data_IF_125567731620
#
_entry.id   IF_125567731620
#
_cell.length_a   1.000
_cell.length_b   1.000
_cell.length_c   1.000
_cell.angle_alpha   90.00
_cell.angle_beta   90.00
_cell.angle_gamma   90.00
#
_symmetry.space_group_name_H-M   'P 1'
#
loop_
_entity.id
_entity.type
_entity.pdbx_description
1 polymer ?
#
# COMPACT_ATOMS: atom_id res chain seq x y z
N UNK A 1 5.79 -0.26 -11.27
CA UNK A 1 6.67 0.71 -10.55
C UNK A 1 5.55 1.22 -9.51
N UNK A 2 5.64 1.71 -8.04
CA UNK A 2 4.79 2.08 -7.42
C UNK A 2 4.80 3.42 -7.65
N UNK A 3 3.65 4.11 -7.25
CA UNK A 3 3.37 5.16 -7.54
C UNK A 3 2.62 5.96 -6.05
N UNK A 4 2.61 7.31 -5.54
CA UNK A 4 2.00 8.07 -4.76
C UNK A 4 0.15 7.59 -5.00
N UNK A 5 0.00 7.70 -4.07
CA UNK A 5 -1.68 7.61 -3.65
C UNK A 5 -2.42 9.08 -4.44
N UNK A 6 -1.48 10.06 -4.32
CA UNK A 6 -2.32 11.22 -4.23
C UNK A 6 -2.26 11.50 -6.07
N UNK A 7 -1.75 10.92 -6.60
CA UNK A 7 -2.15 11.38 -8.05
C UNK A 7 -3.22 10.51 -8.54
N UNK A 8 -3.00 9.23 -8.11
CA UNK A 8 -3.97 8.42 -8.38
C UNK A 8 -5.79 8.82 -7.84
N UNK A 9 -5.53 9.24 -6.59
CA UNK A 9 -6.61 9.83 -6.15
C UNK A 9 -7.68 11.12 -6.64
N UNK A 10 -6.49 11.67 -6.96
CA UNK A 10 -6.59 13.16 -7.78
C UNK A 10 -7.35 12.77 -9.57
N UNK A 11 -6.64 11.58 -9.93
CA UNK A 11 -7.69 11.38 -11.12
C UNK A 11 -8.73 10.64 -10.96
N UNK A 12 -9.01 9.88 -10.09
CA UNK A 12 -10.55 9.63 -9.35
C UNK A 12 -11.60 10.57 -9.00
N UNK A 13 -10.73 11.45 -8.49
CA UNK A 13 -12.05 12.86 -7.89
C UNK A 13 -12.41 13.38 -9.51
N UNK A 14 -11.63 13.38 -10.82
CA UNK A 14 -11.71 14.32 -11.89
C UNK A 14 -12.95 13.73 -12.54
N UNK A 15 -12.77 12.11 -12.63
CA UNK A 15 -13.06 10.64 -12.92
C UNK A 15 -14.54 10.29 -12.59
N UNK A 16 -14.67 11.20 -11.35
CA UNK A 16 -15.80 10.31 -10.00
C UNK A 16 -15.90 8.96 -10.51
N UNK A 17 -14.80 8.58 -9.86
CA UNK A 17 -14.52 6.95 -9.58
C UNK A 17 -13.76 6.76 -8.40
N UNK A 18 -14.09 5.46 -7.74
CA UNK A 18 -13.28 5.55 -6.24
C UNK A 18 -11.97 4.54 -6.98
N UNK A 19 -11.11 4.29 -6.09
CA UNK A 19 -9.81 2.99 -5.66
C UNK A 19 -9.94 2.38 -4.54
N UNK A 20 -10.17 1.32 -4.95
CA UNK A 20 -10.13 0.33 -4.20
C UNK A 20 -9.06 -0.01 -3.13
N UNK A 21 -8.46 -0.10 -1.92
CA UNK A 21 -7.53 -0.48 -1.01
C UNK A 21 -7.71 -1.82 -0.59
N UNK A 22 -6.81 -2.79 -0.49
CA UNK A 22 -7.59 -3.74 -0.33
C UNK A 22 -5.78 -4.77 0.60
N UNK A 23 -6.19 -5.03 1.64
CA UNK A 23 -5.08 -5.89 3.15
C UNK A 23 -4.28 -6.54 2.10
N UNK A 24 -2.80 -6.74 2.19
CA UNK A 24 -2.26 -7.58 1.85
C UNK A 24 -1.76 -8.26 3.06
N UNK A 25 -1.66 -9.60 3.18
CA UNK A 25 -0.96 -10.25 4.22
C UNK A 25 -0.27 -11.22 4.01
N UNK A 26 -0.19 -11.67 2.72
CA UNK A 26 0.76 -12.87 1.97
C UNK A 26 1.20 -12.23 0.74
N UNK A 27 1.61 -13.32 0.24
CA UNK A 27 1.97 -13.40 -1.62
C UNK A 27 1.32 -13.87 -1.95
N UNK A 28 0.17 -14.64 -1.64
CA UNK A 28 -0.78 -15.28 -2.48
C UNK A 28 -2.16 -14.23 -2.86
N UNK A 29 -2.26 -13.26 -1.94
CA UNK A 29 -3.24 -12.14 -1.48
C UNK A 29 -2.74 -10.91 -2.91
N UNK A 30 -1.39 -10.64 -2.13
CA UNK A 30 -0.51 -9.82 -3.61
C UNK A 30 -1.03 -10.08 -4.56
N UNK A 31 -0.57 -11.44 -5.19
CA UNK A 31 -0.51 -11.84 -6.53
C UNK A 31 -1.90 -11.32 -6.73
N UNK A 32 -2.66 -12.15 -6.21
CA UNK A 32 -4.03 -12.44 -6.69
C UNK A 32 -4.57 -10.74 -7.23
N UNK A 33 -4.18 -9.63 -6.11
CA UNK A 33 -4.78 -8.46 -6.18
C UNK A 33 -4.22 -7.87 -7.69
N UNK A 34 -3.01 -7.74 -8.17
CA UNK A 34 -2.20 -7.50 -8.53
C UNK A 34 -2.50 -7.98 -10.42
N UNK A 35 -3.11 -9.19 -10.19
CA UNK A 35 -3.34 -9.44 -11.26
C UNK A 35 -4.36 -9.25 -11.47
N UNK A 36 -5.95 -9.19 -11.10
CA UNK A 36 -7.33 -8.45 -11.11
C UNK A 36 -7.34 -7.45 -11.63
N UNK A 37 -6.11 -6.19 -10.66
CA UNK A 37 -6.44 -5.08 -11.04
C UNK A 37 -5.78 -4.55 -12.47
N UNK A 38 -4.93 -5.82 -13.00
CA UNK A 38 -4.23 -5.55 -14.17
C UNK A 38 -5.24 -6.01 -15.16
N UNK A 39 -5.94 -7.30 -15.03
CA UNK A 39 -6.63 -7.55 -16.00
C UNK A 39 -7.93 -6.10 -16.17
N UNK A 40 -8.29 -6.12 -15.10
CA UNK A 40 -9.37 -4.59 -15.57
C UNK A 40 -8.70 -3.56 -15.61
N UNK A 41 -7.77 -3.34 -15.91
CA UNK A 41 -6.86 -2.01 -15.83
C UNK A 41 -7.19 -1.09 -15.08
N UNK A 42 -7.30 -1.62 -13.65
CA UNK A 42 -7.67 -0.52 -12.50
C UNK A 42 -6.53 -0.30 -11.65
N UNK A 43 -6.73 1.04 -11.01
CA UNK A 43 -5.59 2.00 -10.19
C UNK A 43 -5.58 0.93 -9.14
N UNK A 44 -4.91 0.39 -8.06
CA UNK A 44 -5.11 0.17 -6.65
C UNK A 44 -4.30 0.26 -5.54
N UNK A 45 -4.89 0.41 -4.46
CA UNK A 45 -3.84 0.68 -3.51
C UNK A 45 -3.92 -0.42 -2.54
N UNK A 46 -2.59 -1.04 -2.58
CA UNK A 46 -2.30 -2.06 -1.57
C UNK A 46 -2.13 -1.97 -0.03
N UNK A 47 -2.78 -2.19 1.11
CA UNK A 47 -3.03 -1.67 2.18
C UNK A 47 -2.15 -2.66 3.21
N UNK A 48 -1.38 -2.08 3.91
CA UNK A 48 -0.70 -3.18 4.70
C UNK A 48 -0.38 -2.41 6.53
N UNK A 49 -1.03 -2.61 7.10
CA UNK A 49 -1.15 -3.07 8.26
C UNK A 49 0.44 -3.06 8.61
N UNK A 50 0.91 -2.85 10.52
CA UNK A 50 1.34 -2.78 11.24
C UNK A 50 1.90 -4.51 11.23
N UNK A 51 0.64 -4.79 11.59
CA UNK A 51 0.91 -6.37 12.27
C UNK A 51 0.97 -7.41 10.93
N UNK A 52 0.34 -6.85 9.83
CA UNK A 52 0.50 -7.54 8.84
C UNK A 52 2.09 -7.22 8.04
N UNK A 53 2.53 -6.23 7.99
CA UNK A 53 4.16 -6.13 7.99
C UNK A 53 4.97 -6.68 8.70
N UNK A 54 4.64 -7.37 10.26
CA UNK A 54 5.30 -7.90 11.22
C UNK A 54 5.31 -9.63 10.75
N UNK A 55 3.95 -9.68 10.12
CA UNK A 55 3.62 -11.08 9.76
C UNK A 55 4.62 -11.57 8.56
N UNK A 56 4.52 -10.36 7.70
CA UNK A 56 5.70 -10.68 6.34
C UNK A 56 7.25 -10.60 6.60
N UNK A 57 7.87 -11.13 7.85
CA UNK A 57 9.02 -10.53 7.94
C UNK A 57 9.43 -9.03 8.58
N UNK A 58 8.58 -8.26 7.83
CA UNK A 58 9.23 -6.62 7.93
C UNK A 58 8.92 -5.49 6.64
N UNK A 59 8.88 -4.37 6.76
CA UNK A 59 8.03 -3.87 5.53
C UNK A 59 8.75 -4.08 4.40
N UNK A 60 10.81 -3.80 4.80
CA UNK A 60 11.58 -4.04 3.73
C UNK A 60 11.23 -5.35 2.73
N UNK A 61 10.79 -6.20 3.38
CA UNK A 61 10.37 -7.60 2.67
C UNK A 61 9.04 -7.36 1.67
N UNK A 62 7.95 -6.89 2.79
CA UNK A 62 6.58 -6.05 1.45
C UNK A 62 7.13 -5.96 0.56
N UNK A 63 7.77 -4.72 0.96
CA UNK A 63 8.00 -3.55 -0.27
C UNK A 63 8.77 -4.64 -1.65
N UNK A 64 10.04 -4.95 -0.88
CA UNK A 64 10.28 -6.28 -2.05
C UNK A 64 9.70 -6.74 -3.02
N UNK A 65 9.01 -7.66 -1.89
CA UNK A 65 7.82 -8.25 -2.44
C UNK A 65 7.07 -8.21 -3.58
N UNK A 66 6.50 -6.96 -3.28
CA UNK A 66 5.50 -6.18 -4.13
C UNK A 66 6.26 -5.50 -5.79
N UNK A 67 7.37 -4.88 -5.21
CA UNK A 67 8.09 -4.67 -6.15
C UNK A 67 8.50 -5.68 -7.33
N UNK A 68 9.12 -6.98 -6.63
CA UNK A 68 9.62 -8.02 -7.99
C UNK A 68 8.24 -8.65 -8.20
N UNK A 69 7.06 -8.88 -7.47
CA UNK A 69 5.70 -9.07 -8.26
C UNK A 69 5.56 -8.34 -9.24
N UNK A 70 5.59 -6.89 -8.91
CA UNK A 70 5.16 -5.87 -10.27
C UNK A 70 5.50 -6.64 -11.45
N UNK A 71 7.12 -6.45 -11.10
CA UNK A 71 7.90 -6.76 -12.73
C UNK A 71 7.65 -8.02 -12.95
N UNK A 72 7.81 -8.85 -12.40
CA UNK A 72 7.52 -10.26 -13.08
C UNK A 72 6.23 -10.90 -13.43
N UNK A 73 5.06 -10.08 -12.96
CA UNK A 73 3.71 -10.01 -13.72
C UNK A 73 3.63 -8.90 -14.69
N UNK A 74 4.42 -8.05 -14.62
CA UNK A 74 4.18 -6.95 -16.41
C UNK A 74 3.30 -6.28 -15.78
N UNK A 75 3.05 -5.47 -14.16
CA UNK A 75 1.82 -5.05 -13.80
C UNK A 75 1.88 -3.39 -14.46
N UNK A 76 1.17 -3.17 -15.06
CA UNK A 76 1.22 -1.38 -16.01
C UNK A 76 -0.06 -0.88 -15.25
N UNK A 77 -0.92 -0.94 -14.38
CA UNK A 77 -1.56 -0.29 -14.07
C UNK A 77 -0.88 0.41 -12.41
N UNK A 78 -1.40 1.39 -12.19
CA UNK A 78 -0.78 2.23 -11.06
C UNK A 78 -0.90 1.40 -9.81
N UNK A 79 -0.20 1.05 -9.04
CA UNK A 79 -0.08 1.05 -7.62
C UNK A 79 0.63 1.78 -6.95
N UNK A 80 -0.25 1.40 -5.52
CA UNK A 80 0.25 2.58 -4.14
C UNK A 80 0.47 1.35 -3.37
N UNK A 81 1.72 1.17 -2.46
CA UNK A 81 1.98 0.28 -1.91
C UNK A 81 1.95 1.45 -0.19
N UNK A 82 1.13 1.12 0.44
CA UNK A 82 0.13 2.27 1.68
C UNK A 82 0.54 1.41 3.23
N UNK A 83 0.83 2.01 3.97
CA UNK A 83 0.88 1.70 5.12
C UNK A 83 -0.34 2.26 6.10
N UNK A 84 -1.54 1.32 6.50
CA UNK A 84 -2.63 1.55 7.16
C UNK A 84 -2.17 1.56 8.84
N UNK A 85 -2.64 2.87 9.30
CA UNK A 85 -2.82 3.26 10.93
C UNK A 85 -1.36 2.81 11.04
N UNK A 86 -0.79 3.27 10.61
CA UNK A 86 0.85 3.35 11.13
C UNK A 86 1.56 4.66 12.68
N UNK A 87 1.74 3.57 13.06
CA UNK A 87 2.70 4.60 14.14
C UNK A 87 4.11 5.89 13.33
N UNK A 88 4.16 6.42 14.50
CA UNK A 88 5.70 7.59 13.93
C UNK A 88 6.50 6.42 12.82
N UNK A 89 7.12 6.13 13.84
CA UNK A 89 7.73 4.78 13.39
C UNK A 89 7.57 4.40 12.32
N UNK A 90 6.63 3.19 12.59
CA UNK A 90 6.26 2.58 10.86
C UNK A 90 6.06 3.56 9.97
N UNK A 91 5.87 4.42 10.16
CA UNK A 91 5.78 5.31 9.25
C UNK A 91 7.68 5.85 8.72
N UNK A 92 8.19 5.87 9.48
CA UNK A 92 9.52 5.92 8.74
C UNK A 92 10.35 4.93 8.68
N UNK A 93 9.51 3.63 8.88
CA UNK A 93 9.97 2.79 8.41
C UNK A 93 9.90 2.28 6.92
N UNK A 94 8.72 2.63 6.50
CA UNK A 94 7.86 2.12 5.64
C UNK A 94 8.26 3.21 4.70
N UNK A 95 8.19 4.66 4.83
CA UNK A 95 8.94 5.90 3.89
C UNK A 95 10.35 4.71 3.48
N UNK A 96 11.56 4.24 4.24
CA UNK A 96 12.70 3.95 4.36
C UNK A 96 12.83 2.57 3.15
N UNK A 97 11.61 1.93 3.25
CA UNK A 97 11.60 0.11 2.58
C UNK A 97 10.92 0.72 1.39
N UNK A 98 10.02 1.96 1.01
CA UNK A 98 10.05 1.90 -0.17
C UNK A 98 8.49 2.10 -0.52
N UNK A 99 7.76 2.28 0.48
CA UNK A 99 6.67 2.53 0.66
C UNK A 99 6.23 3.53 0.03
N UNK A 100 5.01 3.71 -0.86
CA UNK A 100 4.50 5.34 -1.49
C UNK A 100 3.67 5.88 -1.36
N UNK A 101 2.97 5.40 -0.43
CA UNK A 101 2.08 6.15 0.73
C UNK A 101 2.01 5.83 2.35
N UNK A 102 1.27 6.61 3.01
CA UNK A 102 1.08 6.07 4.58
C UNK A 102 0.12 6.87 4.95
N UNK A 103 -0.80 6.17 5.89
CA UNK A 103 -1.71 6.87 6.85
C UNK A 103 -1.00 7.05 8.55
N UNK A 104 -0.36 8.38 8.60
CA UNK A 104 0.37 8.24 10.35
C UNK A 104 -1.38 8.12 11.02
N UNK A 105 -1.33 7.04 12.15
CA UNK A 105 -2.49 7.05 13.63
C UNK A 105 -1.89 7.74 14.61
N UNK A 106 -2.33 9.06 14.36
CA UNK A 106 -2.25 10.06 15.81
C UNK A 106 -3.44 9.58 16.75
N UNK A 107 -4.20 8.83 16.77
CA UNK A 107 -5.49 8.46 17.97
C UNK A 107 -4.89 8.27 19.42
N UNK A 108 -3.78 7.16 19.15
CA UNK A 108 -3.12 6.68 20.52
C UNK A 108 -2.55 8.21 21.02
N UNK A 109 -2.03 8.83 20.45
CA UNK A 109 -1.03 10.05 21.14
C UNK A 109 -2.51 10.74 21.70
N UNK A 110 -3.53 11.11 20.99
CA UNK A 110 -4.42 12.26 21.73
C UNK A 110 -4.81 11.81 23.09
N UNK A 111 -5.21 10.24 23.08
CA UNK A 111 -5.66 10.03 24.22
C UNK A 111 -4.91 10.17 25.36
N UNK A 112 -3.32 10.44 25.57
CA UNK A 112 -2.43 10.65 26.26
C UNK A 112 -2.45 12.14 27.09
N UNK A 113 -3.10 12.76 25.99
CA UNK A 113 -3.36 14.64 26.45
C UNK A 113 -4.12 14.79 27.62
N UNK A 114 -5.80 13.66 27.07
CA UNK A 114 -6.74 13.97 27.99
C UNK A 114 -6.66 12.90 29.25
#
# INVERSE_FOLDING_TARGET
MLVSAKEMLDKAVEGHYAVGQFNINNLEWTKSILLTAEELKSPVILGVSEGAGKYMTGFKTVAAMVKAMMEELNITVPVALHLDHGTYEGCKKCIDAGFSSIMFDGSKYLSLIH
#
